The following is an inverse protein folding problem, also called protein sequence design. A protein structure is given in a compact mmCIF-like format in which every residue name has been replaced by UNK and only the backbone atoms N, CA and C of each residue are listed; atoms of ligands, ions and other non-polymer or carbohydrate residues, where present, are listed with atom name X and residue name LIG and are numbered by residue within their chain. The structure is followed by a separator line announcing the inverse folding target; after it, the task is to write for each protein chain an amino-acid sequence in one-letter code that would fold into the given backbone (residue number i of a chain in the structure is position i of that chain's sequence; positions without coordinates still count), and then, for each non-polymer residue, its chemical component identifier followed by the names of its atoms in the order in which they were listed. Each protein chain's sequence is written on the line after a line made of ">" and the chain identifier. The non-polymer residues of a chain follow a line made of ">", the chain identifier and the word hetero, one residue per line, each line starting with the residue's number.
data_IF_939458342183
#
_entry.id   IF_939458342183
#
_cell.length_a   1.000
_cell.length_b   1.000
_cell.length_c   1.000
_cell.angle_alpha   90.00
_cell.angle_beta   90.00
_cell.angle_gamma   90.00
#
_symmetry.space_group_name_H-M   'P 1'
#
loop_
_entity.id
_entity.type
_entity.pdbx_description
1 polymer ?
#
# COMPACT_ATOMS: atom_id res chain seq x y z
N UNK A 1 1.90 -25.72 -1.30
CA UNK A 1 0.56 -24.26 -1.91
C UNK A 1 1.08 -23.03 -0.49
N UNK A 2 1.51 -22.80 -0.68
CA UNK A 2 2.61 -22.31 0.40
C UNK A 2 2.23 -20.58 0.16
N UNK A 3 1.68 -19.74 1.01
CA UNK A 3 2.40 -18.52 2.27
C UNK A 3 2.52 -17.50 1.29
N UNK A 4 2.47 -17.51 -0.16
CA UNK A 4 2.63 -16.45 -0.87
C UNK A 4 1.15 -16.04 -1.08
N UNK A 5 0.65 -15.10 -0.27
CA UNK A 5 -0.89 -14.60 -1.40
C UNK A 5 -0.72 -14.94 -2.60
N UNK A 6 -1.97 -15.21 -2.81
CA UNK A 6 -1.51 -15.92 -4.74
C UNK A 6 -1.06 -14.99 -5.54
N UNK A 7 -1.26 -13.86 -4.82
CA UNK A 7 -1.06 -12.02 -6.28
C UNK A 7 0.57 -11.91 -5.67
N UNK A 8 1.53 -11.91 -4.62
CA UNK A 8 2.39 -11.56 -4.66
C UNK A 8 3.97 -12.69 -5.12
N UNK A 9 3.17 -13.81 -4.76
CA UNK A 9 3.84 -15.00 -4.89
C UNK A 9 4.31 -15.24 -6.54
N UNK A 10 2.84 -15.46 -7.04
CA UNK A 10 2.91 -15.55 -8.54
C UNK A 10 3.51 -14.58 -9.13
N UNK A 11 3.74 -13.09 -8.88
CA UNK A 11 5.02 -11.78 -9.44
C UNK A 11 6.14 -12.45 -8.99
N UNK A 12 6.32 -12.78 -8.19
CA UNK A 12 7.46 -13.40 -7.83
C UNK A 12 8.20 -14.11 -8.97
N UNK A 13 7.72 -15.01 -8.53
CA UNK A 13 7.59 -16.50 -9.73
C UNK A 13 7.91 -15.83 -11.40
N UNK A 14 7.65 -15.00 -11.43
CA UNK A 14 7.40 -14.85 -13.05
C UNK A 14 8.31 -13.68 -13.48
N UNK A 15 8.70 -12.92 -12.61
CA UNK A 15 9.76 -11.71 -12.87
C UNK A 15 10.79 -11.74 -12.21
N UNK A 16 11.40 -12.92 -11.33
CA UNK A 16 12.32 -13.35 -11.12
C UNK A 16 12.93 -14.66 -11.14
N UNK A 17 14.04 -14.65 -11.78
CA UNK A 17 14.76 -15.97 -12.14
C UNK A 17 15.23 -16.42 -11.00
N UNK A 18 14.50 -17.65 -9.93
CA UNK A 18 14.95 -17.90 -8.76
C UNK A 18 15.71 -18.90 -9.50
N UNK A 19 15.92 -20.04 -10.39
CA UNK A 19 16.64 -21.14 -10.93
C UNK A 19 17.89 -20.43 -11.67
N UNK A 20 18.11 -19.15 -12.19
CA UNK A 20 19.23 -18.93 -12.80
C UNK A 20 20.87 -18.88 -11.75
N UNK A 21 21.46 -19.30 -12.30
CA UNK A 21 22.85 -19.04 -11.40
C UNK A 21 23.58 -17.60 -11.04
N UNK A 22 22.83 -16.42 -11.67
CA UNK A 22 23.03 -15.45 -10.79
C UNK A 22 21.71 -14.80 -10.41
N UNK A 23 21.22 -15.75 -9.16
CA UNK A 23 19.97 -15.03 -9.07
C UNK A 23 20.53 -14.52 -7.86
N UNK A 24 20.19 -13.06 -7.31
CA UNK A 24 20.38 -12.76 -5.85
C UNK A 24 19.12 -12.63 -4.83
N UNK A 25 18.20 -13.62 -4.84
CA UNK A 25 16.69 -13.79 -4.08
C UNK A 25 17.46 -15.23 -3.71
N UNK A 26 17.35 -15.02 -2.18
CA UNK A 26 16.91 -15.90 -1.12
C UNK A 26 15.38 -16.23 -0.56
N UNK A 27 15.10 -17.18 -0.48
CA UNK A 27 13.69 -17.82 -0.46
C UNK A 27 13.52 -18.55 1.25
N UNK A 28 12.99 -17.76 1.66
CA UNK A 28 12.92 -18.68 3.14
C UNK A 28 11.28 -19.11 3.82
N UNK A 29 10.91 -20.01 4.07
CA UNK A 29 9.47 -20.63 3.94
C UNK A 29 9.67 -21.23 5.41
N UNK A 30 8.14 -20.66 5.68
CA UNK A 30 7.38 -21.11 6.66
C UNK A 30 6.11 -21.79 6.26
N UNK A 31 5.83 -22.64 5.99
CA UNK A 31 4.38 -23.31 6.02
C UNK A 31 3.20 -22.85 7.20
N UNK A 32 1.77 -23.21 6.67
CA UNK A 32 1.01 -22.82 7.89
C UNK A 32 1.09 -24.02 8.36
N UNK A 33 1.08 -25.47 7.74
CA UNK A 33 0.81 -26.69 8.53
C UNK A 33 2.41 -26.59 9.40
N UNK A 34 3.27 -26.23 9.36
CA UNK A 34 4.10 -26.43 10.08
C UNK A 34 3.61 -25.84 11.96
N UNK A 35 4.70 -26.52 12.74
CA UNK A 35 4.66 -26.09 14.09
C UNK A 35 4.38 -24.92 14.42
N UNK A 36 4.05 -24.17 15.23
CA UNK A 36 3.76 -23.01 15.91
C UNK A 36 5.70 -22.45 16.41
N UNK A 37 6.36 -23.32 16.73
CA UNK A 37 7.38 -22.96 16.70
C UNK A 37 8.59 -22.78 15.79
N UNK A 38 8.20 -23.43 14.87
CA UNK A 38 8.58 -22.96 13.27
C UNK A 38 8.16 -22.27 12.84
N UNK A 39 6.93 -21.63 12.80
CA UNK A 39 6.77 -20.47 11.91
C UNK A 39 7.08 -19.28 12.70
N UNK A 40 7.30 -19.59 13.87
CA UNK A 40 7.73 -18.03 14.42
C UNK A 40 9.49 -18.06 14.54
N UNK A 41 10.31 -18.82 14.10
CA UNK A 41 11.39 -18.76 13.68
C UNK A 41 11.69 -18.36 12.43
N UNK A 42 11.02 -18.89 11.36
CA UNK A 42 11.13 -18.60 9.91
C UNK A 42 11.34 -17.37 9.49
N UNK A 43 10.88 -16.33 10.18
CA UNK A 43 10.98 -14.59 10.24
C UNK A 43 12.41 -14.48 10.59
N UNK A 44 12.65 -14.67 12.07
CA UNK A 44 13.90 -14.29 12.30
C UNK A 44 15.05 -15.24 11.39
N UNK A 45 15.35 -16.11 10.96
CA UNK A 45 16.02 -17.30 10.53
C UNK A 45 16.17 -16.27 9.05
N UNK A 46 14.81 -15.76 7.99
CA UNK A 46 15.43 -15.10 6.93
C UNK A 46 15.72 -13.44 7.05
N UNK A 47 15.68 -13.19 8.30
CA UNK A 47 16.18 -11.68 8.77
C UNK A 47 17.41 -11.93 9.16
N UNK A 48 18.43 -13.05 9.55
CA UNK A 48 19.75 -13.23 10.11
C UNK A 48 20.51 -13.92 8.45
N UNK A 49 19.62 -14.15 7.41
CA UNK A 49 20.47 -14.02 6.63
C UNK A 49 20.31 -12.73 5.69
N UNK A 50 19.05 -12.01 5.84
CA UNK A 50 19.78 -10.33 5.18
C UNK A 50 20.51 -9.78 6.24
N UNK A 51 20.94 -9.80 7.64
CA UNK A 51 21.89 -8.98 8.19
C UNK A 51 23.42 -9.50 7.61
N UNK A 52 23.74 -11.30 7.61
CA UNK A 52 24.77 -11.81 7.20
C UNK A 52 25.27 -10.71 5.55
N UNK A 53 24.34 -10.47 4.50
CA UNK A 53 24.20 -9.76 3.23
C UNK A 53 24.70 -8.49 3.65
N UNK A 54 23.44 -7.71 4.83
CA UNK A 54 24.28 -6.47 4.91
C UNK A 54 25.59 -6.44 5.72
N UNK A 55 25.88 -7.20 6.73
CA UNK A 55 27.12 -6.63 7.88
C UNK A 55 28.24 -7.52 7.08
N UNK A 56 28.17 -8.35 6.42
CA UNK A 56 29.03 -9.11 6.03
C UNK A 56 29.73 -9.36 4.67
N UNK A 57 28.76 -8.87 3.51
CA UNK A 57 28.96 -9.06 2.19
C UNK A 57 28.90 -7.54 1.80
N UNK A 58 28.47 -6.39 3.20
CA UNK A 58 28.55 -5.15 2.80
C UNK A 58 27.61 -4.75 1.40
N UNK A 59 26.59 -5.52 1.60
CA UNK A 59 25.18 -4.91 0.61
C UNK A 59 23.67 -4.33 0.96
N UNK A 60 23.18 -3.42 0.55
CA UNK A 60 22.17 -3.34 0.45
C UNK A 60 20.83 -4.62 0.11
N UNK A 61 20.05 -4.59 0.93
CA UNK A 61 19.12 -6.10 1.22
C UNK A 61 17.50 -5.51 0.92
N UNK A 62 17.00 -5.71 0.21
CA UNK A 62 15.55 -5.58 0.01
C UNK A 62 15.18 -6.99 0.83
N UNK A 63 14.22 -6.77 1.67
CA UNK A 63 13.86 -7.98 2.54
C UNK A 63 12.20 -7.97 2.27
N UNK A 64 11.44 -8.68 1.59
CA UNK A 64 10.34 -8.85 2.06
C UNK A 64 9.73 -9.60 2.56
N UNK A 65 8.45 -9.69 3.48
CA UNK A 65 7.85 -10.19 4.61
C UNK A 65 6.10 -10.32 4.08
N UNK A 66 5.78 -11.69 3.80
CA UNK A 66 4.57 -12.19 3.81
C UNK A 66 3.98 -13.70 4.33
N UNK A 67 3.43 -12.54 5.33
CA UNK A 67 3.08 -11.55 5.93
C UNK A 67 3.43 -11.87 7.61
N UNK A 68 3.42 -10.61 7.77
CA UNK A 68 3.98 -10.41 8.95
C UNK A 68 3.15 -10.64 10.44
N UNK A 69 1.62 -10.70 9.93
CA UNK A 69 0.68 -11.12 10.73
C UNK A 69 1.04 -12.68 11.16
N UNK A 70 1.88 -13.99 10.47
CA UNK A 70 1.78 -15.11 10.81
C UNK A 70 3.13 -15.19 11.91
N UNK A 71 3.99 -14.25 11.72
CA UNK A 71 5.01 -14.44 12.84
C UNK A 71 4.34 -13.77 14.38
N UNK A 72 3.25 -12.80 14.85
CA UNK A 72 2.40 -12.53 16.08
C UNK A 72 1.16 -14.08 16.03
N UNK A 73 0.69 -14.17 15.18
CA UNK A 73 -0.12 -15.77 15.59
C UNK A 73 0.48 -16.61 16.08
N UNK A 74 1.65 -17.06 15.09
CA UNK A 74 2.60 -17.99 15.70
C UNK A 74 3.00 -17.58 17.24
N UNK A 75 3.26 -16.82 17.47
CA UNK A 75 3.86 -16.24 19.21
C UNK A 75 2.85 -16.51 19.93
N UNK A 76 1.84 -16.04 19.49
CA UNK A 76 -0.11 -16.30 20.54
C UNK A 76 0.03 -17.67 20.65
N UNK A 77 -0.04 -18.56 19.34
CA UNK A 77 -0.29 -19.88 19.65
C UNK A 77 0.72 -20.69 20.65
N UNK A 78 2.24 -20.11 20.74
CA UNK A 78 3.41 -20.64 21.32
C UNK A 78 2.83 -20.06 22.91
N UNK A 79 2.53 -19.48 23.39
CA UNK A 79 1.86 -18.45 24.75
C UNK A 79 0.99 -19.10 24.98
N UNK A 80 0.36 -19.72 24.50
CA UNK A 80 -1.15 -20.59 24.71
C UNK A 80 -1.13 -21.55 25.34
N UNK A 81 0.40 -22.35 24.41
CA UNK A 81 0.38 -24.11 24.45
C UNK A 81 1.64 -23.66 26.37
N UNK A 82 1.81 -22.86 26.33
CA UNK A 82 2.92 -22.51 27.61
C UNK A 82 1.97 -22.32 28.43
N UNK A 83 0.93 -22.00 28.46
CA UNK A 83 -0.23 -21.29 29.72
C UNK A 83 -0.01 -20.11 30.08
N UNK A 84 0.19 -19.20 29.29
CA UNK A 84 0.14 -17.97 29.69
C UNK A 84 -0.80 -17.56 29.17
N UNK A 85 -1.14 -16.10 30.58
CA UNK A 85 -2.62 -15.46 29.70
C UNK A 85 -2.44 -14.96 29.34
N UNK A 86 -3.43 -14.77 28.34
CA UNK A 86 -3.08 -13.93 27.18
C UNK A 86 -3.77 -12.32 27.25
N UNK A 87 -3.01 -11.79 26.71
CA UNK A 87 -3.36 -10.52 26.43
C UNK A 87 -4.51 -10.23 25.80
N UNK A 88 -5.66 -8.53 25.52
CA UNK A 88 -6.46 -8.33 24.97
C UNK A 88 -6.20 -8.84 23.10
N UNK A 89 -7.65 -9.01 23.14
CA UNK A 89 -8.22 -10.49 21.89
C UNK A 89 -7.40 -11.39 21.70
N UNK A 90 -6.77 -12.02 23.25
CA UNK A 90 -6.46 -13.63 22.78
C UNK A 90 -4.70 -13.62 22.62
N UNK A 91 -4.36 -12.32 22.30
CA UNK A 91 -2.60 -12.19 22.07
C UNK A 91 -1.60 -12.03 23.07
N UNK A 92 -0.57 -12.85 22.82
CA UNK A 92 0.59 -13.21 23.96
C UNK A 92 1.36 -11.19 24.61
N UNK A 93 1.01 -11.45 26.16
CA UNK A 93 1.54 -10.65 26.32
C UNK A 93 2.80 -9.93 26.29
N UNK A 94 3.61 -10.63 24.98
CA UNK A 94 5.10 -10.22 24.81
C UNK A 94 4.90 -9.54 23.77
N UNK A 95 3.57 -9.17 23.09
CA UNK A 95 2.85 -8.62 21.65
C UNK A 95 4.47 -7.95 21.19
N UNK A 96 4.25 -6.59 22.08
CA UNK A 96 5.26 -5.26 21.47
C UNK A 96 6.29 -5.96 21.67
N UNK A 97 7.06 -6.87 22.32
CA UNK A 97 8.31 -7.18 22.86
C UNK A 97 9.09 -7.94 21.30
N UNK A 98 8.23 -9.01 21.42
CA UNK A 98 8.18 -10.02 20.49
C UNK A 98 8.63 -9.11 18.53
N UNK A 99 7.53 -8.05 18.47
CA UNK A 99 7.33 -7.24 17.15
C UNK A 99 9.00 -5.98 17.03
N UNK A 100 8.92 -5.58 18.39
CA UNK A 100 10.17 -4.97 18.52
C UNK A 100 11.04 -5.42 18.16
N UNK A 101 11.36 -6.51 18.75
CA UNK A 101 12.83 -7.26 18.56
C UNK A 101 13.14 -7.71 17.25
N UNK A 102 12.10 -7.95 16.88
CA UNK A 102 11.97 -8.45 15.20
C UNK A 102 12.02 -6.96 14.43
N UNK A 103 11.91 -6.10 14.48
CA UNK A 103 12.04 -4.96 13.69
C UNK A 103 12.97 -3.74 13.85
N UNK A 104 13.57 -3.89 14.71
CA UNK A 104 14.38 -3.11 15.26
C UNK A 104 15.78 -3.79 14.42
N UNK A 105 15.54 -4.52 14.16
CA UNK A 105 17.17 -5.08 13.26
C UNK A 105 16.85 -4.81 11.79
N UNK A 106 15.98 -4.10 11.73
CA UNK A 106 15.43 -4.09 10.14
C UNK A 106 15.80 -2.28 10.26
N UNK A 107 17.64 -2.43 9.52
CA UNK A 107 17.74 -1.27 9.57
C UNK A 107 19.07 -1.15 8.70
N UNK A 108 19.73 0.33 8.81
CA UNK A 108 21.07 0.74 7.86
C UNK A 108 22.02 0.34 8.69
N UNK A 109 23.24 0.34 8.66
CA UNK A 109 24.29 0.21 9.38
C UNK A 109 25.49 1.01 8.69
N UNK A 110 26.38 1.14 9.13
CA UNK A 110 27.73 1.56 8.11
C UNK A 110 28.44 0.68 7.16
N UNK A 111 28.05 -0.44 7.36
CA UNK A 111 28.14 -1.37 6.08
C UNK A 111 26.81 -1.54 5.29
N UNK A 112 25.84 -1.82 5.04
CA UNK A 112 24.64 -1.50 4.47
C UNK A 112 23.28 -1.11 4.79
N UNK A 113 22.69 -1.65 4.12
CA UNK A 113 21.00 -1.63 4.51
C UNK A 113 19.96 -2.36 4.70
N UNK A 114 19.27 -2.74 4.96
CA UNK A 114 18.14 -3.35 5.27
C UNK A 114 16.65 -2.67 4.94
N UNK A 115 16.10 -2.37 3.77
CA UNK A 115 14.78 -1.95 3.43
C UNK A 115 13.73 -3.20 3.30
N UNK A 116 12.73 -2.72 4.03
CA UNK A 116 11.44 -4.21 4.23
C UNK A 116 10.07 -3.70 3.28
N UNK A 117 9.50 -4.60 2.30
CA UNK A 117 8.29 -4.37 2.51
C UNK A 117 7.44 -5.45 3.10
N UNK A 118 6.35 -5.16 4.17
CA UNK A 118 6.10 -5.99 4.68
C UNK A 118 4.28 -6.02 4.52
N UNK A 119 3.85 -7.28 4.40
CA UNK A 119 2.21 -7.64 3.98
C UNK A 119 2.25 -7.47 5.49
N UNK A 120 0.84 -6.75 5.83
CA UNK A 120 0.30 -7.06 6.90
C UNK A 120 -1.31 -7.41 7.02
N UNK A 121 -1.46 -8.43 7.11
CA UNK A 121 -3.16 -8.84 7.64
C UNK A 121 -3.97 -8.15 8.46
N UNK A 122 -4.85 -7.54 8.13
CA UNK A 122 -5.59 -6.93 9.44
C UNK A 122 -6.97 -7.43 9.29
N UNK A 123 -7.33 -8.61 11.02
CA UNK A 123 -8.26 -9.02 10.69
C UNK A 123 -9.74 -8.30 11.07
N UNK A 124 -10.42 -8.77 10.02
CA UNK A 124 -11.80 -8.10 9.78
C UNK A 124 -11.52 -6.40 9.55
N UNK A 125 -10.50 -6.04 9.07
CA UNK A 125 -10.55 -4.99 8.33
C UNK A 125 -10.55 -3.58 9.51
N UNK A 126 -9.92 -4.40 10.78
CA UNK A 126 -10.03 -3.67 12.05
C UNK A 126 -8.23 -3.27 12.54
N UNK A 127 -8.12 -2.03 11.66
CA UNK A 127 -6.45 -1.08 12.39
C UNK A 127 -6.29 -1.21 13.48
N UNK A 128 -7.59 -1.14 14.26
CA UNK A 128 -7.18 -0.94 15.61
C UNK A 128 -7.35 -1.91 16.67
N UNK A 129 -6.91 -3.59 15.91
CA UNK A 129 -6.29 -4.71 16.63
C UNK A 129 -5.45 -4.14 16.73
N UNK A 130 -4.63 -5.18 18.39
CA UNK A 130 -3.95 -5.35 19.01
C UNK A 130 -2.29 -5.40 18.21
N UNK A 131 -2.12 -6.61 17.13
CA UNK A 131 -1.33 -6.91 16.02
C UNK A 131 -0.94 -6.08 15.02
N UNK A 132 -1.88 -5.67 13.98
CA UNK A 132 -1.45 -4.61 13.47
C UNK A 132 -1.18 -3.39 13.60
N UNK A 133 -1.97 -2.91 15.20
CA UNK A 133 -1.28 -1.31 15.40
C UNK A 133 0.00 -1.58 16.13
N UNK A 134 0.65 -2.99 16.76
CA UNK A 134 1.87 -2.96 17.31
C UNK A 134 3.04 -2.73 16.08
N UNK A 135 2.53 -3.44 14.78
CA UNK A 135 3.34 -3.32 13.38
C UNK A 135 3.39 -2.21 12.87
N UNK A 136 2.52 -1.32 12.90
CA UNK A 136 2.29 -0.20 12.06
C UNK A 136 3.27 0.95 12.88
N UNK A 137 3.27 1.02 14.05
CA UNK A 137 3.96 1.87 15.09
C UNK A 137 5.91 1.31 14.70
N UNK A 138 6.35 0.48 14.01
CA UNK A 138 7.56 0.23 13.88
C UNK A 138 8.10 0.74 12.09
N UNK A 139 6.80 0.79 11.24
CA UNK A 139 6.74 0.94 10.02
C UNK A 139 6.82 2.77 9.51
N UNK A 140 7.70 3.11 8.53
CA UNK A 140 8.40 3.88 8.39
C UNK A 140 6.97 4.50 7.30
N UNK A 141 6.35 3.89 6.38
CA UNK A 141 5.37 4.20 5.64
C UNK A 141 4.24 3.24 5.79
N UNK A 142 3.14 3.28 5.42
CA UNK A 142 2.10 2.39 5.59
C UNK A 142 1.13 3.00 4.34
N UNK A 143 0.92 1.64 3.41
CA UNK A 143 -0.32 1.12 1.95
C UNK A 143 -1.53 0.88 2.13
N UNK A 144 -2.16 1.40 2.67
CA UNK A 144 -3.48 0.92 3.34
C UNK A 144 -4.25 0.36 1.73
N UNK A 145 -5.14 -1.09 1.60
CA UNK A 145 -6.28 -1.21 0.88
C UNK A 145 -7.20 -0.93 1.48
N UNK A 146 -8.20 -0.65 0.70
CA UNK A 146 -9.50 -0.37 1.31
C UNK A 146 -10.78 -1.13 0.39
N UNK A 147 -11.59 -2.05 1.19
CA UNK A 147 -12.45 -2.77 0.71
C UNK A 147 -13.73 -1.86 -0.03
N UNK A 148 -13.60 -0.35 0.49
CA UNK A 148 -15.08 0.41 0.15
C UNK A 148 -13.94 1.28 -1.23
N UNK A 149 -13.16 1.02 -1.68
CA UNK A 149 -12.51 1.98 -2.85
C UNK A 149 -12.42 0.84 -3.83
N UNK A 150 -12.07 -0.44 -3.36
CA UNK A 150 -12.01 -1.49 -4.47
C UNK A 150 -13.92 -1.75 -5.04
N UNK A 151 -15.06 -1.71 -4.06
CA UNK A 151 -15.84 -1.54 -4.35
C UNK A 151 -16.49 -0.33 -5.83
N UNK A 152 -15.73 1.00 -5.28
CA UNK A 152 -15.93 1.88 -6.60
C UNK A 152 -15.40 1.26 -7.58
N UNK A 153 -14.91 -0.03 -7.85
CA UNK A 153 -14.32 -0.03 -8.98
C UNK A 153 -12.52 0.41 -9.41
N UNK A 154 -12.35 1.34 -8.29
CA UNK A 154 -10.76 1.84 -8.29
C UNK A 154 -9.89 0.78 -7.87
N UNK A 155 -8.63 0.84 -8.75
CA UNK A 155 -7.21 -0.11 -8.32
C UNK A 155 -6.50 0.50 -9.16
N UNK A 156 -5.94 0.29 -8.05
CA UNK A 156 -5.59 -0.49 -7.10
C UNK A 156 -5.93 0.49 -5.84
N UNK A 157 -6.44 -0.57 -4.79
CA UNK A 157 -7.91 -0.19 -3.78
C UNK A 157 -7.04 0.93 -2.98
N UNK A 158 -5.92 1.70 -2.99
CA UNK A 158 -5.19 2.72 -2.02
C UNK A 158 -5.89 3.76 -1.27
N UNK A 159 -5.97 3.23 -0.01
CA UNK A 159 -6.39 4.79 0.42
C UNK A 159 -5.86 5.90 0.88
N UNK A 160 -5.92 6.98 0.09
CA UNK A 160 -4.73 7.64 0.30
C UNK A 160 -4.61 8.67 1.93
N UNK A 161 -6.17 8.78 2.58
CA UNK A 161 -6.26 9.18 4.14
C UNK A 161 -5.90 8.28 4.97
N UNK A 162 -5.47 7.13 5.13
CA UNK A 162 -5.33 6.23 5.75
C UNK A 162 -3.82 5.70 5.40
N UNK A 163 -3.32 6.24 4.22
CA UNK A 163 -1.93 5.66 3.88
C UNK A 163 -1.06 7.06 4.30
N UNK A 164 0.09 6.54 5.06
CA UNK A 164 0.91 7.75 5.80
C UNK A 164 2.55 7.17 5.26
N UNK A 165 3.27 8.10 5.92
CA UNK A 165 4.72 8.09 5.37
C UNK A 165 5.54 9.14 5.97
N UNK A 166 6.79 8.87 6.65
CA UNK A 166 7.77 9.87 7.25
C UNK A 166 8.17 10.45 6.52
N UNK A 167 8.38 9.68 5.39
CA UNK A 167 9.60 10.48 4.37
C UNK A 167 8.86 11.07 3.32
N UNK A 168 7.47 11.58 3.50
CA UNK A 168 6.34 12.56 2.91
C UNK A 168 6.79 13.91 3.60
N UNK A 169 7.97 14.71 3.78
CA UNK A 169 8.43 15.72 4.05
C UNK A 169 8.80 16.81 3.27
N UNK A 170 8.84 18.33 2.78
CA UNK A 170 9.35 19.17 1.93
C UNK A 170 10.85 19.39 2.18
N UNK A 171 11.52 18.70 3.03
CA UNK A 171 13.12 18.41 3.16
C UNK A 171 13.19 17.14 2.21
N UNK A 172 12.66 16.18 2.04
CA UNK A 172 12.86 14.68 1.34
C UNK A 172 12.56 14.84 0.26
N UNK A 173 11.21 14.88 0.17
CA UNK A 173 10.59 14.98 -1.38
C UNK A 173 10.62 15.72 -2.20
N UNK A 174 10.73 17.05 -1.68
CA UNK A 174 10.62 18.58 -2.37
C UNK A 174 9.25 19.24 -1.96
N UNK A 175 9.23 20.39 -2.34
CA UNK A 175 8.00 21.40 -1.98
C UNK A 175 6.92 21.02 -2.50
N UNK A 176 7.11 21.28 -4.10
CA UNK A 176 6.19 20.89 -4.81
C UNK A 176 5.59 19.44 -4.91
N UNK A 177 6.37 18.41 -4.92
CA UNK A 177 5.83 16.57 -4.70
C UNK A 177 4.89 17.23 -3.07
N UNK A 178 5.41 17.39 -2.03
CA UNK A 178 4.84 17.69 -0.81
C UNK A 178 3.09 18.52 -0.80
N UNK A 179 3.34 19.53 -1.21
CA UNK A 179 2.19 20.73 -1.31
C UNK A 179 1.17 19.98 -2.20
N UNK A 180 1.84 19.08 -3.48
CA UNK A 180 0.35 18.17 -4.62
C UNK A 180 -0.23 17.05 -3.25
N UNK A 181 0.91 16.41 -2.89
CA UNK A 181 0.00 15.55 -2.17
C UNK A 181 -0.79 15.74 -0.65
N UNK A 182 -0.38 16.55 -0.42
CA UNK A 182 -1.49 17.27 0.26
C UNK A 182 -2.81 17.83 -0.23
N UNK A 183 -2.55 18.80 -0.97
CA UNK A 183 -3.78 19.19 -1.84
C UNK A 183 -4.84 18.39 -2.01
N UNK A 184 -4.13 16.86 -2.60
CA UNK A 184 -4.91 15.80 -2.88
C UNK A 184 -5.61 15.16 -1.43
N UNK A 185 -5.22 15.29 -0.47
CA UNK A 185 -5.45 14.94 0.67
C UNK A 185 -6.72 15.79 1.67
N UNK A 186 -5.97 17.21 1.20
CA UNK A 186 -7.31 17.90 1.87
C UNK A 186 -9.14 17.99 0.81
N UNK A 187 -8.66 18.18 -0.76
CA UNK A 187 -9.70 17.68 -1.22
C UNK A 187 -10.75 16.30 -0.79
N UNK A 188 -9.92 15.54 -0.86
CA UNK A 188 -10.54 14.27 -0.14
C UNK A 188 -11.14 14.01 1.18
N UNK A 189 -10.67 14.67 2.02
CA UNK A 189 -10.89 14.61 3.28
C UNK A 189 -12.30 16.05 3.38
N UNK A 190 -12.46 16.50 2.41
CA UNK A 190 -13.66 17.57 2.57
C UNK A 190 -14.67 16.63 1.43
N UNK A 191 -14.48 16.41 0.39
CA UNK A 191 -15.12 15.23 -0.33
C UNK A 191 -16.02 14.31 0.83
N UNK A 192 -15.02 13.48 1.64
CA UNK A 192 -15.81 12.49 2.73
C UNK A 192 -16.23 13.22 3.39
N UNK A 193 -16.09 14.69 3.86
CA UNK A 193 -17.35 15.09 4.94
C UNK A 193 -18.44 15.72 3.95
N UNK A 194 -18.40 15.77 3.03
CA UNK A 194 -19.53 16.44 2.15
C UNK A 194 -20.83 15.16 1.52
N UNK A 195 -20.14 13.92 1.49
CA UNK A 195 -20.51 12.41 1.42
C UNK A 195 -22.15 12.66 1.96
N UNK A 196 -22.13 12.91 3.24
CA UNK A 196 -23.42 11.96 3.83
C UNK A 196 -24.31 13.29 3.92
N UNK A 197 -23.61 14.33 3.87
CA UNK A 197 -24.79 15.49 3.05
C UNK A 197 -25.26 15.43 1.75
N UNK A 198 -24.47 15.44 0.55
CA UNK A 198 -24.99 14.36 -0.61
C UNK A 198 -25.49 13.36 -0.24
N UNK A 199 -25.66 12.40 0.19
CA UNK A 199 -26.85 11.46 0.47
C UNK A 199 -27.99 11.98 1.22
N UNK A 200 -28.17 12.45 2.33
CA UNK A 200 -29.59 13.17 2.16
C UNK A 200 -30.24 14.63 1.80
N UNK A 201 -29.15 15.25 1.22
CA UNK A 201 -29.89 16.50 0.80
C UNK A 201 -29.37 16.61 -0.70
N UNK A 202 -28.45 15.71 -1.05
CA UNK A 202 -28.39 16.08 -2.75
C UNK A 202 -27.47 16.94 -3.50
N UNK A 203 -26.77 16.87 -4.40
CA UNK A 203 -26.06 17.99 -5.34
C UNK A 203 -26.26 18.97 -4.84
N UNK A 204 -27.59 19.72 -5.54
CA UNK A 204 -28.21 20.87 -5.22
C UNK A 204 -28.36 21.95 -4.21
N UNK A 205 -28.09 21.39 -2.92
CA UNK A 205 -27.88 22.05 -1.71
C UNK A 205 -26.30 22.54 -1.28
N UNK A 206 -25.40 21.80 -2.08
CA UNK A 206 -24.29 22.50 -1.84
C UNK A 206 -24.13 23.95 -2.42
N UNK A 207 -23.26 24.68 -1.57
CA UNK A 207 -22.41 25.83 -2.45
C UNK A 207 -21.91 25.25 -3.83
N UNK A 208 -21.21 26.82 -4.76
CA UNK A 208 -20.49 26.71 -6.31
C UNK A 208 -19.34 26.32 -5.47
N UNK A 209 -18.75 26.79 -4.19
CA UNK A 209 -17.33 25.79 -4.16
C UNK A 209 -17.38 24.84 -4.18
N UNK A 210 -18.54 24.19 -3.15
CA UNK A 210 -18.25 22.94 -2.58
C UNK A 210 -18.57 21.67 -3.79
N UNK A 211 -19.74 22.19 -4.75
CA UNK A 211 -19.65 21.63 -5.69
C UNK A 211 -18.31 21.30 -6.74
N UNK A 212 -17.67 22.21 -7.12
CA UNK A 212 -16.26 22.33 -7.39
C UNK A 212 -15.82 21.23 -6.81
N UNK A 213 -15.09 21.38 -5.36
CA UNK A 213 -14.54 20.61 -4.98
C UNK A 213 -15.07 19.08 -4.93
N UNK A 214 -16.26 18.55 -4.84
CA UNK A 214 -16.61 17.65 -4.71
C UNK A 214 -16.42 17.14 -6.62
N UNK A 215 -16.31 17.99 -7.86
CA UNK A 215 -16.21 17.54 -8.94
C UNK A 215 -14.69 17.09 -8.84
N UNK A 216 -13.86 18.16 -8.36
CA UNK A 216 -12.14 17.58 -8.79
C UNK A 216 -11.95 16.02 -7.90
N UNK A 217 -12.69 16.45 -6.58
CA UNK A 217 -12.32 15.10 -5.83
C UNK A 217 -12.79 13.75 -6.57
N UNK A 218 -13.86 13.38 -7.28
CA UNK A 218 -14.31 12.59 -8.27
C UNK A 218 -13.19 12.23 -9.07
N UNK A 219 -12.99 13.31 -9.77
CA UNK A 219 -11.57 13.94 -10.97
C UNK A 219 -10.30 12.76 -9.90
N UNK A 220 -9.59 13.12 -8.82
CA UNK A 220 -8.75 13.05 -8.20
C UNK A 220 -8.95 11.10 -7.90
N UNK A 221 -10.08 10.85 -7.06
CA UNK A 221 -10.76 9.36 -7.31
C UNK A 221 -10.19 8.73 -8.20
N UNK A 222 -10.60 9.47 -9.71
CA UNK A 222 -10.83 7.88 -10.75
C UNK A 222 -9.32 8.38 -11.69
N UNK A 223 -8.75 9.37 -10.66
CA UNK A 223 -7.37 9.11 -11.67
C UNK A 223 -5.90 8.60 -10.60
N UNK A 224 -6.79 8.17 -9.55
CA UNK A 224 -5.89 7.67 -8.42
C UNK A 224 -6.17 5.71 -8.76
N UNK A 225 -7.11 5.82 -9.79
CA UNK A 225 -6.66 4.25 -10.31
C UNK A 225 -6.09 4.58 -11.95
N UNK A 226 -5.19 3.29 -11.89
CA UNK A 226 -4.07 2.97 -13.24
C UNK A 226 -4.58 1.59 -13.72
N UNK A 227 -4.17 1.03 -14.34
CA UNK A 227 -3.70 -0.18 -15.04
C UNK A 227 -2.36 -0.73 -15.24
N UNK A 228 -2.12 -1.64 -13.96
CA UNK A 228 -1.07 -2.27 -13.67
C UNK A 228 -0.83 -3.78 -13.92
N UNK A 229 0.17 -3.94 -13.82
CA UNK A 229 1.09 -5.47 -14.77
C UNK A 229 0.44 -6.88 -14.32
N UNK A 230 0.45 -6.41 -12.72
CA UNK A 230 -0.47 -7.90 -12.50
C UNK A 230 -1.94 -8.08 -12.72
N UNK A 231 -2.22 -7.28 -12.46
CA UNK A 231 -3.82 -7.19 -13.44
C UNK A 231 -4.27 -7.48 -14.45
N UNK A 232 -3.15 -7.60 -15.23
CA UNK A 232 -3.47 -7.60 -16.89
C UNK A 232 -4.30 -8.77 -17.48
N UNK A 233 -3.35 -9.53 -16.91
CA UNK A 233 -4.46 -11.38 -16.63
C UNK A 233 -5.86 -11.11 -16.52
N UNK A 234 -6.39 -10.40 -15.48
CA UNK A 234 -7.93 -10.30 -15.11
C UNK A 234 -8.04 -9.52 -15.68
N UNK A 235 -7.83 -8.34 -16.15
CA UNK A 235 -8.70 -7.17 -16.98
C UNK A 235 -8.35 -6.66 -18.44
N UNK A 236 -7.56 -7.45 -18.90
CA UNK A 236 -7.47 -7.78 -20.22
C UNK A 236 -6.67 -6.23 -20.68
N UNK A 237 -6.34 -5.40 -20.16
CA UNK A 237 -5.76 -3.92 -20.06
C UNK A 237 -3.96 -3.87 -19.65
N UNK A 238 -3.45 -3.42 -20.57
CA UNK A 238 -1.62 -3.59 -20.47
C UNK A 238 -1.38 -2.86 -19.42
N UNK A 239 -0.81 -3.41 -18.78
CA UNK A 239 -0.35 -2.50 -17.28
C UNK A 239 0.44 -1.02 -17.44
N UNK A 240 0.91 -0.13 -17.11
CA UNK A 240 1.41 1.22 -17.42
C UNK A 240 2.29 1.34 -16.21
N UNK A 241 3.40 1.98 -16.53
CA UNK A 241 4.70 2.46 -15.76
C UNK A 241 4.36 3.77 -15.90
N UNK A 242 3.66 4.65 -14.61
CA UNK A 242 3.84 6.22 -14.59
C UNK A 242 5.18 6.63 -13.74
N UNK A 243 5.73 7.58 -14.24
CA UNK A 243 6.67 8.42 -13.78
C UNK A 243 6.49 9.06 -12.54
N UNK A 244 6.84 9.22 -11.21
CA UNK A 244 6.69 10.30 -10.42
C UNK A 244 6.49 11.81 -10.87
N UNK A 245 7.01 12.39 -11.62
CA UNK A 245 7.12 13.58 -12.08
C UNK A 245 5.77 13.67 -12.47
N UNK A 246 5.03 12.63 -13.41
CA UNK A 246 4.21 12.59 -14.64
C UNK A 246 2.95 12.89 -13.70
N UNK A 247 3.05 12.00 -12.31
CA UNK A 247 2.38 12.18 -11.31
C UNK A 247 1.47 13.08 -10.70
N UNK A 248 3.27 13.71 -10.23
CA UNK A 248 2.61 15.01 -9.49
C UNK A 248 2.20 15.99 -10.56
N UNK A 249 2.76 16.22 -11.55
CA UNK A 249 2.32 17.09 -12.61
C UNK A 249 0.86 16.95 -12.83
N UNK A 250 0.44 15.60 -13.05
CA UNK A 250 -1.41 15.17 -13.44
C UNK A 250 -2.01 15.69 -12.17
N UNK A 251 -2.08 15.53 -11.16
CA UNK A 251 -2.30 15.99 -9.79
C UNK A 251 -2.49 17.15 -9.63
N UNK A 252 -1.47 17.76 -9.59
CA UNK A 252 -1.49 19.34 -9.76
C UNK A 252 -2.13 19.85 -11.02
N UNK A 253 -2.16 19.74 -11.97
CA UNK A 253 -3.08 20.53 -13.15
C UNK A 253 -4.36 19.98 -12.74
N UNK A 254 -5.24 18.83 -11.97
CA UNK A 254 -6.62 18.74 -11.54
C UNK A 254 -7.26 19.81 -9.99
N UNK A 255 -5.93 19.83 -9.41
CA UNK A 255 -5.65 20.70 -8.24
C UNK A 255 -5.96 22.41 -8.77
N UNK A 256 -5.59 22.30 -9.68
CA UNK A 256 -5.11 23.94 -9.85
C UNK A 256 -6.45 24.10 -11.14
N UNK A 257 -7.45 23.63 -11.33
CA UNK A 257 -8.78 23.45 -11.69
C UNK A 257 -8.16 23.46 -13.44
N UNK A 258 -7.32 23.14 -14.07
CA UNK A 258 -6.95 23.31 -15.66
C UNK A 258 -7.98 22.30 -16.47
N UNK A 259 -8.38 21.24 -15.61
CA UNK A 259 -9.12 20.26 -16.52
C UNK A 259 -10.71 19.89 -15.91
N UNK A 260 -10.95 21.61 -15.20
CA UNK A 260 -12.57 21.18 -14.70
C UNK A 260 -13.79 21.09 -15.41
N UNK A 261 -13.35 21.45 -17.00
CA UNK A 261 -14.28 21.17 -18.09
C UNK A 261 -14.23 19.70 -18.67
N UNK A 262 -13.17 18.92 -18.29
CA UNK A 262 -12.83 17.37 -18.33
C UNK A 262 -13.98 16.32 -17.98
N UNK A 263 -14.56 15.85 -18.52
CA UNK A 263 -15.54 14.18 -17.87
C UNK A 263 -14.54 13.51 -17.14
N UNK A 264 -14.97 13.35 -15.71
CA UNK A 264 -14.39 12.53 -15.13
C UNK A 264 -14.28 10.86 -15.19
N UNK A 265 -14.58 10.53 -16.09
CA UNK A 265 -14.59 8.89 -16.63
C UNK A 265 -13.40 9.24 -17.31
N UNK A 266 -12.72 10.28 -17.88
CA UNK A 266 -11.60 10.51 -18.73
C UNK A 266 -10.48 10.25 -17.72
N UNK A 267 -10.65 10.38 -16.52
CA UNK A 267 -9.40 10.25 -15.41
C UNK A 267 -9.30 8.56 -14.74
N UNK A 268 -10.01 7.63 -15.20
CA UNK A 268 -10.39 6.41 -15.15
C UNK A 268 -9.54 5.21 -15.65
N UNK A 269 -8.61 4.68 -15.27
CA UNK A 269 -7.92 3.61 -15.40
C UNK A 269 -6.89 4.07 -16.72
N UNK A 270 -6.30 5.41 -16.41
CA UNK A 270 -5.32 6.20 -17.15
C UNK A 270 -3.84 6.29 -16.51
N UNK A 271 -2.72 6.21 -16.91
CA UNK A 271 -1.56 6.32 -16.24
C UNK A 271 -1.02 7.78 -15.76
N UNK A 272 -0.95 8.72 -17.47
CA UNK A 272 -0.69 10.19 -17.09
C UNK A 272 -1.53 11.23 -17.82
N UNK A 273 -1.84 12.27 -17.22
CA UNK A 273 -3.17 13.41 -17.34
C UNK A 273 -3.30 13.41 -19.25
N UNK A 274 -2.29 13.40 -20.09
CA UNK A 274 -2.37 13.78 -21.28
C UNK A 274 -3.18 12.67 -22.14
N UNK A 275 -3.44 11.03 -21.43
CA UNK A 275 -3.84 10.00 -21.40
C UNK A 275 -5.35 10.08 -21.25
N UNK A 276 -5.54 11.12 -19.70
CA UNK A 276 -6.85 10.91 -19.50
C UNK A 276 -7.77 12.40 -21.12
N UNK A 277 -6.35 13.20 -21.43
CA UNK A 277 -7.24 14.63 -22.33
C UNK A 277 -7.50 13.27 -23.76
N UNK A 278 -6.74 12.65 -23.94
CA UNK A 278 -6.87 12.17 -25.63
C UNK A 278 -7.91 10.88 -25.02
N UNK A 279 -8.51 10.13 -24.17
CA UNK A 279 -9.72 9.60 -23.53
C UNK A 279 -10.87 10.43 -23.87
N UNK A 280 -10.20 11.78 -23.27
CA UNK A 280 -12.18 12.71 -23.44
C UNK A 280 -12.23 13.19 -24.86
N UNK A 281 -10.93 13.55 -25.60
CA UNK A 281 -11.59 13.36 -26.62
C UNK A 281 -11.84 12.41 -27.87
N UNK A 282 -11.64 11.22 -27.78
CA UNK A 282 -11.99 10.24 -27.96
C UNK A 282 -13.79 9.83 -27.76
N UNK A 283 -13.79 10.47 -26.35
CA UNK A 283 -15.51 10.38 -25.95
C UNK A 283 -16.22 11.36 -26.42
N UNK A 284 -15.65 12.76 -26.67
CA UNK A 284 -16.53 13.55 -27.37
C UNK A 284 -16.85 12.87 -28.47
N UNK A 285 -15.91 12.18 -29.53
CA UNK A 285 -15.80 12.09 -30.94
C UNK A 285 -16.83 10.87 -31.20
N UNK A 286 -16.53 9.81 -29.84
CA UNK A 286 -17.77 8.43 -30.16
C UNK A 286 -18.97 8.73 -29.74
N UNK A 287 -19.42 9.73 -29.16
CA UNK A 287 -20.95 10.83 -28.63
C UNK A 287 -21.77 10.96 -29.92
N UNK A 288 -20.95 10.73 -31.34
CA UNK A 288 -21.89 11.61 -32.33
C UNK A 288 -22.74 10.16 -33.15
#
# INVERSE_FOLDING_TARGET
>A
DCLLSRGLGDVYKRQIDIKGGNSKTVLVYGQMNEPPGARARVALSGLTEAEYFRDVEHQDVLFFVDNIFRFTQAGSEISALLGRIPSAVGYQPTLGTDMGAMQERITSTKNGSITSVQAVYVPADDLTDPAPATTFAHLDATTVLSRSISELGIYPAVDPLDSTSRVLSPSVVGEEHYRVARGVQEILQKYKSLQDIIAILGMDELSDEDRLTVSRARKIQRFLSQPFFVAEVFTGTKGEFVKLEDTIKGFKEILEGKHDDVPEQAFYMVGTIEQALEKAEKMKKGGE
#
